data_IF_395092249119
#
_entry.id   IF_395092249119
#
_cell.length_a   1.000
_cell.length_b   1.000
_cell.length_c   1.000
_cell.angle_alpha   90.00
_cell.angle_beta   90.00
_cell.angle_gamma   90.00
#
_symmetry.space_group_name_H-M   'P 1'
#
loop_
_entity.id
_entity.type
_entity.pdbx_description
1 polymer ?
#
# COMPACT_ATOMS: atom_id res chain seq x y z
N UNK A 1 12.44 9.49 16.41
CA UNK A 1 11.92 8.81 15.78
C UNK A 1 10.27 9.47 14.77
N UNK A 2 10.80 10.20 13.58
CA UNK A 2 9.97 10.05 12.58
C UNK A 2 8.82 9.02 12.19
N UNK A 3 7.90 9.38 12.46
CA UNK A 3 6.26 8.21 12.32
C UNK A 3 6.23 7.40 11.56
N UNK A 4 5.26 6.70 11.48
CA UNK A 4 4.86 5.85 9.93
C UNK A 4 3.87 7.42 8.89
N UNK A 5 4.61 7.96 8.98
CA UNK A 5 4.07 9.41 7.95
C UNK A 5 4.59 8.84 6.55
N UNK A 6 5.54 7.98 6.05
CA UNK A 6 5.67 8.18 4.69
C UNK A 6 6.92 9.00 4.35
N UNK A 7 7.68 9.41 5.29
CA UNK A 7 8.70 10.28 5.06
C UNK A 7 9.75 9.73 4.27
N UNK A 8 10.15 8.06 4.34
CA UNK A 8 10.68 7.25 3.03
C UNK A 8 10.31 7.43 1.99
N UNK A 9 9.43 7.54 1.20
CA UNK A 9 8.83 7.75 -0.02
C UNK A 9 9.46 8.87 -0.46
N UNK A 10 10.12 9.96 0.18
CA UNK A 10 10.02 11.14 -0.53
C UNK A 10 11.58 10.92 -1.49
N UNK A 11 12.33 11.51 -2.36
CA UNK A 11 12.98 12.07 -2.84
C UNK A 11 13.97 13.08 -2.53
N UNK A 12 15.48 12.43 -2.52
CA UNK A 12 16.44 14.18 -1.88
C UNK A 12 16.10 15.11 -3.58
N UNK A 13 16.50 16.56 -2.60
CA UNK A 13 16.50 17.64 -2.92
C UNK A 13 17.93 18.15 -3.15
N UNK A 14 17.98 18.86 -4.20
CA UNK A 14 19.79 19.31 -3.92
C UNK A 14 20.33 20.00 -2.89
N UNK A 15 19.10 20.42 -1.82
CA UNK A 15 19.33 20.86 -0.51
C UNK A 15 19.11 20.00 0.84
N UNK A 16 18.69 19.05 0.48
CA UNK A 16 18.49 17.90 1.45
C UNK A 16 18.35 16.60 0.86
N UNK A 17 19.00 15.65 1.95
CA UNK A 17 19.00 14.26 1.55
C UNK A 17 18.04 13.52 2.20
N UNK A 18 16.92 12.91 1.50
CA UNK A 18 16.11 12.40 1.80
C UNK A 18 16.47 11.25 2.63
N UNK A 19 15.55 10.43 3.59
CA UNK A 19 15.69 9.21 4.26
C UNK A 19 15.75 8.20 3.22
N UNK A 20 15.17 8.10 2.31
CA UNK A 20 14.75 7.14 0.90
C UNK A 20 16.90 6.72 0.69
N UNK A 21 17.69 7.60 0.55
CA UNK A 21 18.68 7.56 -0.34
C UNK A 21 19.85 7.50 0.96
N UNK A 22 19.30 7.34 2.08
CA UNK A 22 20.32 7.35 3.55
C UNK A 22 21.20 5.86 3.41
N UNK A 23 21.94 5.82 4.02
CA UNK A 23 22.51 4.36 4.60
C UNK A 23 21.87 2.95 5.05
N UNK A 24 20.86 3.43 6.26
CA UNK A 24 19.67 2.14 6.79
C UNK A 24 19.11 1.79 5.02
N UNK A 25 18.66 2.63 4.13
CA UNK A 25 17.43 2.18 3.62
C UNK A 25 17.83 2.01 1.95
N UNK A 26 19.50 1.93 1.66
CA UNK A 26 19.80 1.62 0.11
C UNK A 26 19.01 0.15 0.15
N UNK A 27 19.16 -1.01 0.95
CA UNK A 27 18.06 -1.86 0.61
C UNK A 27 16.70 -1.77 0.05
N UNK A 28 16.12 -1.19 0.53
CA UNK A 28 14.60 -0.83 0.50
C UNK A 28 14.51 -0.68 -0.61
N UNK A 29 13.16 -1.50 -1.45
CA UNK A 29 13.06 -1.60 -2.61
C UNK A 29 11.67 -1.28 -3.84
N UNK A 30 11.43 -1.41 -4.60
CA UNK A 30 10.15 -1.14 -5.10
C UNK A 30 8.76 -0.09 -4.40
N UNK A 31 9.33 1.69 -4.16
CA UNK A 31 8.60 1.93 -4.12
C UNK A 31 7.58 2.46 -5.53
N UNK A 32 8.13 1.58 -6.44
CA UNK A 32 7.22 2.55 -7.92
C UNK A 32 5.79 1.12 -7.68
N UNK A 33 5.93 0.25 -6.56
CA UNK A 33 4.60 -0.42 -6.40
C UNK A 33 3.46 0.68 -5.79
N UNK A 34 3.83 1.42 -4.58
CA UNK A 34 3.26 2.29 -4.26
C UNK A 34 3.34 3.80 -4.76
N UNK A 35 4.20 4.16 -5.36
CA UNK A 35 3.49 5.14 -6.23
C UNK A 35 2.29 4.88 -7.28
N UNK A 36 2.33 3.71 -8.20
CA UNK A 36 1.60 3.04 -8.86
C UNK A 36 -0.01 2.80 -8.17
N UNK A 37 -0.15 2.25 -7.05
CA UNK A 37 -1.25 2.24 -5.98
C UNK A 37 -1.64 3.69 -5.53
N UNK A 38 -0.93 4.67 -5.25
CA UNK A 38 -1.32 5.93 -4.88
C UNK A 38 -1.97 6.58 -6.72
N UNK A 39 -1.36 6.41 -7.65
CA UNK A 39 -1.82 6.73 -8.50
C UNK A 39 -3.11 6.46 -9.36
N UNK A 40 -3.85 5.28 -8.70
CA UNK A 40 -4.85 4.51 -9.16
C UNK A 40 -5.81 5.02 -7.86
N UNK A 41 -4.97 5.26 -7.08
CA UNK A 41 -6.31 6.17 -5.77
C UNK A 41 -6.53 7.07 -6.01
N UNK A 42 -5.59 7.92 -6.22
CA UNK A 42 -5.72 9.21 -6.74
C UNK A 42 -6.90 9.44 -7.95
N UNK A 43 -6.56 8.75 -8.94
CA UNK A 43 -7.56 8.73 -9.94
C UNK A 43 -9.25 8.52 -9.60
N UNK A 44 -9.05 7.45 -8.86
CA UNK A 44 -10.45 7.46 -7.93
C UNK A 44 -11.10 7.91 -6.70
N UNK A 45 -10.14 8.48 -5.70
CA UNK A 45 -11.08 9.44 -4.96
C UNK A 45 -9.31 10.00 -4.57
N UNK A 46 -9.48 11.52 -5.40
CA UNK A 46 -8.43 12.44 -5.01
C UNK A 46 -8.29 12.65 -3.24
N UNK A 47 -6.80 13.22 -2.88
CA UNK A 47 -6.90 13.28 -1.63
C UNK A 47 -7.42 12.78 -0.29
N UNK A 48 -7.65 11.11 -0.58
CA UNK A 48 -8.33 10.59 0.43
C UNK A 48 -7.80 9.80 1.16
N UNK A 49 -6.90 9.00 0.58
CA UNK A 49 -5.90 8.03 1.06
C UNK A 49 -4.39 8.67 0.89
N UNK A 50 -3.90 8.24 2.74
CA UNK A 50 -2.30 8.78 2.72
C UNK A 50 -1.89 7.74 1.80
N UNK A 51 -0.20 8.04 1.97
CA UNK A 51 1.10 7.56 1.67
C UNK A 51 0.99 6.34 2.68
N UNK A 52 1.26 6.88 3.94
CA UNK A 52 1.20 5.69 4.81
C UNK A 52 0.51 5.15 5.31
N UNK A 53 -1.29 4.88 5.01
CA UNK A 53 -2.33 4.09 4.78
C UNK A 53 -1.65 3.11 3.83
N UNK A 54 -0.93 3.83 2.25
CA UNK A 54 -1.00 2.52 1.99
C UNK A 54 -0.08 1.29 1.97
N UNK A 55 1.19 2.36 2.54
CA UNK A 55 2.25 1.06 3.12
C UNK A 55 1.71 0.61 4.41
N UNK A 56 0.60 0.86 5.24
CA UNK A 56 0.60 0.36 6.15
C UNK A 56 -0.34 -0.91 5.89
N UNK A 57 -1.58 -0.66 4.82
CA UNK A 57 -1.99 -2.23 3.84
C UNK A 57 -1.28 -3.25 3.76
N UNK A 58 -0.54 -2.29 2.66
CA UNK A 58 0.53 -3.44 2.35
C UNK A 58 1.31 -4.54 2.81
N UNK A 59 2.02 -3.72 3.94
CA UNK A 59 2.31 -4.75 4.38
C UNK A 59 1.68 -5.75 5.20
N UNK A 60 0.58 -5.76 6.18
CA UNK A 60 -0.36 -6.09 6.60
C UNK A 60 -0.40 -7.28 5.78
N UNK A 61 -1.01 -7.04 4.35
CA UNK A 61 -1.75 -8.23 3.04
C UNK A 61 0.06 -9.18 3.19
N UNK A 62 1.15 -8.30 2.79
CA UNK A 62 2.33 -9.19 2.71
C UNK A 62 2.31 -10.26 3.88
N UNK A 63 2.57 -9.85 5.19
CA UNK A 63 2.43 -10.60 6.99
C UNK A 63 1.14 -12.22 6.15
N UNK A 64 0.36 -11.56 5.56
CA UNK A 64 -0.63 -12.46 5.74
C UNK A 64 -0.92 -13.64 4.59
N UNK A 65 -0.10 -13.50 3.21
CA UNK A 65 0.34 -14.11 2.61
C UNK A 65 1.47 -14.90 3.05
N UNK A 66 2.36 -14.75 3.53
CA UNK A 66 3.44 -15.63 4.08
C UNK A 66 3.14 -15.86 5.10
N UNK A 67 2.60 -15.45 6.09
CA UNK A 67 1.92 -16.62 7.39
C UNK A 67 1.32 -17.78 7.15
N UNK A 68 0.12 -17.87 5.87
CA UNK A 68 -0.79 -18.30 5.37
C UNK A 68 0.40 -19.49 4.57
N UNK A 69 0.88 -18.99 4.20
CA UNK A 69 2.00 -20.29 3.36
C UNK A 69 2.68 -20.89 4.25
N UNK A 70 3.19 -20.68 5.51
CA UNK A 70 4.23 -20.64 6.15
C UNK A 70 3.16 -21.78 7.77
N UNK A 71 2.15 -21.50 7.79
CA UNK A 71 0.62 -22.04 8.67
C UNK A 71 0.47 -23.36 7.99
N UNK A 72 0.86 -23.49 6.37
CA UNK A 72 0.41 -24.88 5.82
C UNK A 72 0.94 -25.44 4.97
N UNK A 73 1.94 -26.42 5.47
CA UNK A 73 2.55 -26.78 4.60
C UNK A 73 2.53 -27.57 3.23
N UNK A 74 0.78 -28.17 3.17
CA UNK A 74 0.54 -28.62 1.35
C UNK A 74 -0.15 -27.32 0.76
N UNK A 75 0.00 -26.21 1.12
CA UNK A 75 0.14 -24.97 0.57
C UNK A 75 1.05 -24.60 -0.36
N UNK A 76 2.10 -24.93 -0.16
CA UNK A 76 3.57 -24.92 -0.61
C UNK A 76 3.75 -25.43 -2.51
N UNK A 77 2.26 -26.21 -2.96
CA UNK A 77 2.24 -26.13 -4.08
C UNK A 77 0.98 -25.59 -4.79
N UNK A 78 0.22 -25.03 -3.70
CA UNK A 78 -1.05 -24.35 -4.19
C UNK A 78 -0.34 -22.74 -4.52
N UNK A 79 0.00 -22.38 -5.71
CA UNK A 79 -0.30 -20.89 -6.19
C UNK A 79 -1.99 -20.85 -6.66
N UNK A 80 -2.53 -20.86 -5.69
CA UNK A 80 -3.89 -20.71 -5.83
C UNK A 80 -4.26 -19.22 -6.23
N UNK A 81 -4.83 -18.81 -7.41
CA UNK A 81 -5.01 -17.89 -7.74
C UNK A 81 -6.03 -16.90 -6.63
N UNK A 82 -6.75 -17.63 -5.82
CA UNK A 82 -7.92 -17.52 -5.12
C UNK A 82 -6.82 -16.08 -3.83
N UNK A 83 -5.83 -16.35 -3.45
CA UNK A 83 -4.98 -15.89 -2.16
C UNK A 83 -4.48 -14.59 -2.88
N UNK A 84 -4.41 -14.38 -4.63
CA UNK A 84 -4.57 -13.19 -5.09
C UNK A 84 -5.85 -12.80 -5.22
N UNK A 85 -6.82 -13.51 -5.12
CA UNK A 85 -8.29 -12.74 -5.46
C UNK A 85 -8.30 -11.88 -3.36
N UNK A 86 -7.93 -12.13 -2.48
CA UNK A 86 -7.75 -11.71 -1.60
C UNK A 86 -7.09 -10.32 -1.23
N UNK A 87 -6.03 -10.20 -1.66
CA UNK A 87 -5.42 -8.95 -2.51
C UNK A 87 -6.20 -7.80 -3.09
N UNK A 88 -6.47 -8.67 -4.08
CA UNK A 88 -7.52 -7.52 -5.21
C UNK A 88 -8.98 -7.50 -4.77
N UNK A 89 -9.57 -8.03 -3.09
CA UNK A 89 -10.77 -7.88 -2.78
C UNK A 89 -10.63 -6.96 -1.34
N UNK A 90 -9.01 -6.98 -0.79
CA UNK A 90 -9.07 -5.71 -0.08
C UNK A 90 -8.59 -4.18 -0.76
N UNK A 91 -8.10 -4.40 -1.91
CA UNK A 91 -7.66 -3.36 -2.38
C UNK A 91 -9.08 -2.38 -3.06
N UNK A 92 -9.89 -3.39 -4.26
CA UNK A 92 -11.17 -3.13 -3.83
C UNK A 92 -11.65 -2.67 -3.06
N UNK A 93 -11.80 -2.80 -1.49
CA UNK A 93 -12.38 -2.31 -0.55
C UNK A 93 -12.35 -1.59 -0.24
N UNK A 94 -10.68 -1.13 -0.16
CA UNK A 94 -10.46 0.26 -0.06
C UNK A 94 -10.81 1.25 -1.22
N UNK A 95 -10.94 1.00 -2.70
CA UNK A 95 -11.14 1.26 -3.64
C UNK A 95 -12.80 1.72 -3.40
N UNK A 96 -13.07 0.70 -2.86
CA UNK A 96 -15.06 1.39 -2.89
C UNK A 96 -15.24 1.33 -2.20
N UNK A 97 -14.63 1.59 -0.81
CA UNK A 97 -14.38 2.92 0.84
C UNK A 97 -14.16 3.88 0.07
N UNK A 98 -13.44 4.02 -0.66
CA UNK A 98 -12.60 5.18 -0.80
C UNK A 98 -14.14 6.04 -2.04
N UNK A 99 -14.60 5.53 -3.18
CA UNK A 99 -15.44 6.04 -3.81
C UNK A 99 -17.04 6.05 -3.36
N UNK A 100 -17.27 5.03 -2.20
CA UNK A 100 -18.49 5.41 -1.53
C UNK A 100 -18.53 6.32 -0.43
N UNK A 101 -17.47 6.99 0.07
CA UNK A 101 -16.79 8.29 0.40
C UNK A 101 -17.01 9.80 0.04
N UNK A 102 -16.35 9.35 -1.46
CA UNK A 102 -16.68 10.00 -2.35
C UNK A 102 -18.61 10.09 -2.84
N UNK A 103 -19.17 9.16 -2.63
CA UNK A 103 -20.61 9.30 -3.23
C UNK A 103 -21.19 9.75 -1.79
N UNK A 104 -21.06 9.76 -0.84
CA UNK A 104 -21.56 9.97 0.41
C UNK A 104 -21.34 11.56 0.40
N UNK A 105 -19.91 12.51 0.12
CA UNK A 105 -19.74 13.96 0.07
C UNK A 105 -20.59 14.49 -1.09
N UNK A 106 -20.83 13.66 -1.98
CA UNK A 106 -21.99 13.98 -3.04
C UNK A 106 -23.62 14.19 -2.87
N UNK A 107 -24.11 12.92 -1.65
CA UNK A 107 -25.17 13.45 -1.25
C UNK A 107 -25.35 14.49 0.16
N UNK A 108 -24.39 14.72 0.28
CA UNK A 108 -24.22 15.87 1.30
C UNK A 108 -24.33 17.33 0.73
N UNK A 109 -24.78 17.23 -0.68
CA UNK A 109 -25.23 18.96 -1.09
C UNK A 109 -26.50 19.21 -1.26
#
# INVERSE_FOLDING_TARGET
MQGCDASILLDSTPENTAEKDGPPNVSVRAFYVIDDAKAKLEKACPHTVSCADIIAVAARDVVTMVTSVLRSPSLSHASSPTHFHFLFSDWRTLLDRAQRAKRWKGIKS
#
